data_IF_309230446770
#
_entry.id   IF_309230446770
#
_cell.length_a   1.000
_cell.length_b   1.000
_cell.length_c   1.000
_cell.angle_alpha   90.00
_cell.angle_beta   90.00
_cell.angle_gamma   90.00
#
_symmetry.space_group_name_H-M   'P 1'
#
loop_
_entity.id
_entity.type
_entity.pdbx_description
1 polymer ?
#
# COMPACT_ATOMS: atom_id res chain seq x y z
N UNK A 1 45.35 -0.33 16.85
CA UNK A 1 44.79 0.62 16.04
C UNK A 1 43.89 0.00 15.05
N UNK A 2 42.16 0.60 15.51
CA UNK A 2 40.80 -0.13 14.63
C UNK A 2 40.50 0.75 14.06
N UNK A 3 40.91 0.59 12.58
CA UNK A 3 40.50 1.26 11.35
C UNK A 3 38.66 1.16 11.48
N UNK A 4 38.09 1.42 11.73
CA UNK A 4 36.75 1.33 11.89
C UNK A 4 35.98 1.96 10.67
N UNK A 5 35.77 1.12 9.85
CA UNK A 5 35.49 1.45 8.07
C UNK A 5 33.99 2.08 8.52
N UNK A 6 34.05 3.25 8.33
CA UNK A 6 32.56 4.78 7.93
C UNK A 6 32.10 4.22 6.57
N UNK A 7 31.39 3.02 6.29
CA UNK A 7 30.92 2.95 4.98
C UNK A 7 29.07 2.09 5.40
N UNK A 8 28.77 2.80 5.07
CA UNK A 8 28.03 3.80 3.84
C UNK A 8 27.16 4.88 4.55
N UNK A 9 27.53 6.18 4.29
CA UNK A 9 26.58 6.68 3.76
C UNK A 9 26.73 7.41 2.04
N UNK A 10 26.05 6.63 1.47
CA UNK A 10 25.48 6.99 0.39
C UNK A 10 25.55 8.38 0.31
N UNK A 11 25.94 9.50 0.47
CA UNK A 11 25.05 10.80 0.22
C UNK A 11 24.46 10.95 -0.78
N UNK A 12 23.07 11.26 -0.12
CA UNK A 12 21.78 11.79 -0.93
C UNK A 12 22.53 13.28 -2.17
N UNK A 13 23.56 13.78 -1.76
CA UNK A 13 24.43 14.59 -2.75
C UNK A 13 25.28 13.71 -4.23
N UNK A 14 25.58 12.54 -3.60
CA UNK A 14 26.39 12.09 -4.84
C UNK A 14 24.94 11.54 -5.78
N UNK A 15 23.28 11.71 -5.32
CA UNK A 15 22.60 11.79 -6.56
C UNK A 15 22.35 12.85 -7.37
N UNK A 16 23.12 14.13 -7.09
CA UNK A 16 23.21 15.52 -7.34
C UNK A 16 24.21 15.83 -8.01
N UNK A 17 25.19 14.79 -8.27
CA UNK A 17 26.56 15.54 -8.21
C UNK A 17 27.24 14.40 -9.57
N UNK A 18 26.81 13.57 -10.18
CA UNK A 18 27.36 12.98 -11.35
C UNK A 18 26.45 13.75 -12.10
N UNK A 19 26.79 14.30 -13.36
CA UNK A 19 26.39 14.27 -14.33
C UNK A 19 25.74 13.30 -14.86
N UNK A 20 24.08 13.33 -14.76
CA UNK A 20 23.65 12.08 -15.26
C UNK A 20 23.50 12.24 -16.79
N UNK A 21 24.82 11.42 -17.26
CA UNK A 21 25.08 11.21 -18.98
C UNK A 21 23.79 10.91 -19.26
N UNK A 22 23.20 12.16 -19.90
CA UNK A 22 22.01 11.66 -21.00
C UNK A 22 22.31 10.48 -21.70
N UNK A 23 23.05 9.28 -21.45
CA UNK A 23 22.31 7.65 -21.96
C UNK A 23 21.37 8.09 -22.44
N UNK A 24 20.94 8.14 -23.61
CA UNK A 24 20.05 8.25 -24.89
C UNK A 24 18.82 8.04 -23.52
N UNK A 25 17.47 9.56 -23.68
CA UNK A 25 16.49 9.85 -22.63
C UNK A 25 16.00 8.31 -22.84
N UNK A 26 15.21 7.93 -21.59
CA UNK A 26 14.93 6.82 -22.12
C UNK A 26 13.24 7.19 -22.92
N UNK A 27 12.40 6.27 -23.35
CA UNK A 27 10.97 6.54 -24.09
C UNK A 27 10.23 7.35 -23.13
N UNK A 28 10.25 8.54 -22.70
CA UNK A 28 9.61 8.86 -21.48
C UNK A 28 8.15 8.68 -22.19
N UNK A 29 7.79 8.38 -23.64
CA UNK A 29 6.52 8.46 -23.91
C UNK A 29 5.14 7.79 -22.79
N UNK A 30 5.90 6.80 -22.31
CA UNK A 30 5.35 5.72 -21.27
C UNK A 30 5.06 6.14 -19.92
N UNK A 31 5.86 7.66 -19.55
CA UNK A 31 5.94 7.92 -18.26
C UNK A 31 4.51 8.97 -18.14
N UNK A 32 4.09 9.78 -19.19
CA UNK A 32 3.34 10.59 -19.46
C UNK A 32 1.79 10.19 -17.80
N UNK A 33 1.62 11.32 -17.46
CA UNK A 33 1.22 11.38 -15.97
C UNK A 33 0.70 12.97 -16.28
N UNK A 34 -1.18 13.12 -16.19
CA UNK A 34 -1.78 14.21 -15.84
C UNK A 34 -1.43 14.94 -14.49
N UNK A 35 -2.01 16.13 -14.08
CA UNK A 35 -1.95 16.62 -13.09
C UNK A 35 -2.68 16.03 -11.86
N UNK A 36 -3.85 15.74 -12.52
CA UNK A 36 -5.17 14.85 -11.70
C UNK A 36 -4.33 13.28 -11.21
N UNK A 37 -3.52 12.71 -12.16
CA UNK A 37 -3.14 11.53 -11.51
C UNK A 37 -1.79 11.93 -10.72
N UNK A 38 -1.50 12.70 -10.79
CA UNK A 38 -0.35 13.34 -9.51
C UNK A 38 -1.37 13.69 -8.15
N UNK A 39 -2.43 14.23 -8.29
CA UNK A 39 -3.32 14.60 -6.95
C UNK A 39 -3.79 13.22 -6.42
N UNK A 40 -4.44 12.23 -6.86
CA UNK A 40 -4.72 11.08 -6.77
C UNK A 40 -3.38 9.98 -6.27
N UNK A 41 -2.45 10.29 -6.69
CA UNK A 41 -1.58 9.66 -6.11
C UNK A 41 -1.03 10.15 -4.73
N UNK A 42 -0.84 11.22 -3.98
CA UNK A 42 -0.92 11.89 -3.28
C UNK A 42 -0.45 11.41 -1.57
N UNK A 43 -1.51 10.80 -1.55
CA UNK A 43 -2.04 10.14 -0.52
C UNK A 43 -1.49 8.67 0.23
N UNK A 44 -1.18 8.41 -0.50
CA UNK A 44 -0.61 6.87 -1.00
C UNK A 44 1.04 7.03 -0.57
N UNK A 45 1.50 8.15 -1.54
CA UNK A 45 2.69 8.68 -1.81
C UNK A 45 3.09 8.83 -0.28
N UNK A 46 2.15 10.35 0.58
CA UNK A 46 2.75 10.56 2.10
C UNK A 46 2.65 9.60 2.45
N UNK A 47 1.82 8.77 2.72
CA UNK A 47 2.01 7.32 3.41
C UNK A 47 3.41 6.19 3.26
N UNK A 48 3.79 6.70 2.39
CA UNK A 48 5.23 5.79 2.05
C UNK A 48 5.95 6.26 2.69
N UNK A 49 5.94 7.89 2.53
CA UNK A 49 7.04 8.52 3.38
C UNK A 49 7.08 8.56 4.65
N UNK A 50 5.98 8.60 5.20
CA UNK A 50 6.10 8.39 6.48
C UNK A 50 6.39 7.10 7.15
N UNK A 51 6.04 6.10 6.50
CA UNK A 51 6.67 5.17 6.85
C UNK A 51 8.41 5.35 6.63
N UNK A 52 8.49 5.36 5.33
CA UNK A 52 10.27 5.31 5.34
C UNK A 52 11.01 5.87 6.62
N UNK A 53 9.97 7.06 6.89
CA UNK A 53 10.92 8.17 7.94
C UNK A 53 10.50 7.59 9.22
N UNK A 54 9.39 6.62 9.54
CA UNK A 54 9.56 6.13 10.92
C UNK A 54 10.30 5.05 10.58
N UNK A 55 10.44 4.65 9.63
CA UNK A 55 11.76 2.89 9.37
C UNK A 55 12.85 3.21 9.72
N UNK A 56 13.03 4.69 9.57
CA UNK A 56 14.48 5.31 9.81
C UNK A 56 15.28 6.01 8.86
N UNK A 57 14.27 6.66 7.49
CA UNK A 57 14.94 7.83 6.73
C UNK A 57 15.12 9.04 7.12
N UNK A 58 15.82 9.62 7.12
CA UNK A 58 15.72 11.31 7.82
C UNK A 58 14.76 11.65 7.21
N UNK A 59 14.42 12.59 7.45
CA UNK A 59 12.88 13.34 7.01
C UNK A 59 13.35 13.90 6.19
N UNK A 60 14.43 14.75 5.66
CA UNK A 60 14.88 15.44 4.76
C UNK A 60 15.44 14.43 3.71
N UNK A 61 15.74 13.30 3.90
CA UNK A 61 16.31 12.32 2.83
C UNK A 61 14.76 11.59 2.30
N UNK A 62 13.77 11.70 2.86
CA UNK A 62 12.77 10.59 2.70
C UNK A 62 11.68 11.76 1.92
N UNK A 63 11.80 12.90 2.14
CA UNK A 63 11.33 13.91 1.04
C UNK A 63 11.98 14.84 -0.11
N UNK A 64 12.71 13.70 0.16
CA UNK A 64 13.81 13.72 -1.59
C UNK A 64 13.48 12.79 -2.37
N UNK A 65 12.94 11.73 -1.98
CA UNK A 65 12.07 10.08 -2.07
C UNK A 65 10.75 11.00 -3.18
N UNK A 66 10.01 11.85 -2.94
CA UNK A 66 8.83 12.32 -3.04
C UNK A 66 8.29 12.25 -4.65
N UNK A 67 9.00 12.86 -5.41
CA UNK A 67 9.10 12.68 -7.20
C UNK A 67 8.78 11.76 -7.68
N UNK A 68 10.11 10.64 -7.31
CA UNK A 68 9.70 9.22 -7.58
C UNK A 68 8.91 8.52 -7.44
N UNK A 69 8.29 8.54 -6.14
CA UNK A 69 7.17 7.84 -5.59
C UNK A 69 5.97 8.21 -6.10
N UNK A 70 5.86 9.61 -6.13
CA UNK A 70 4.60 9.99 -6.65
C UNK A 70 4.26 9.95 -8.08
N UNK A 71 5.33 10.12 -9.03
CA UNK A 71 5.09 9.47 -10.47
C UNK A 71 4.93 8.25 -10.77
N UNK A 72 5.59 6.99 -9.77
CA UNK A 72 5.31 5.87 -10.18
C UNK A 72 3.30 5.48 -9.30
N UNK A 73 3.21 6.33 -8.24
CA UNK A 73 1.81 6.12 -7.79
C UNK A 73 0.82 6.26 -8.87
N UNK A 74 0.89 7.75 -9.42
CA UNK A 74 0.64 8.24 -10.38
C UNK A 74 0.53 7.08 -12.25
N UNK A 75 1.20 6.60 -12.53
CA UNK A 75 1.55 5.60 -13.58
C UNK A 75 0.67 4.84 -12.57
N UNK A 76 0.47 3.84 -11.42
CA UNK A 76 -0.26 2.82 -11.16
C UNK A 76 -1.55 3.46 -11.16
N UNK A 77 -1.99 4.63 -10.89
CA UNK A 77 -3.12 5.25 -11.03
C UNK A 77 -4.12 5.23 -12.57
N UNK A 78 -3.03 5.48 -13.31
CA UNK A 78 -3.16 5.51 -14.77
C UNK A 78 -3.67 4.30 -14.98
N UNK A 79 -2.96 3.32 -14.85
CA UNK A 79 -3.11 1.89 -14.75
C UNK A 79 -4.62 1.31 -14.38
N UNK A 80 -4.86 1.82 -13.26
CA UNK A 80 -6.13 1.14 -12.24
C UNK A 80 -7.56 1.90 -13.37
N UNK A 81 -7.42 2.98 -13.67
CA UNK A 81 -8.50 4.19 -14.83
C UNK A 81 -8.35 3.44 -16.30
N UNK A 82 -7.12 3.19 -16.86
CA UNK A 82 -7.58 2.22 -18.06
C UNK A 82 -8.38 0.86 -17.64
N UNK A 83 -8.20 0.28 -16.63
CA UNK A 83 -8.69 -1.28 -16.66
C UNK A 83 -10.31 -1.09 -15.88
N UNK A 84 -10.37 0.08 -15.68
CA UNK A 84 -11.81 0.58 -14.88
C UNK A 84 -12.88 0.86 -16.59
N UNK A 85 -11.57 1.73 -17.42
CA UNK A 85 -12.35 1.94 -18.46
C UNK A 85 -12.70 0.61 -19.44
N UNK A 86 -11.76 -0.50 -19.26
CA UNK A 86 -11.70 -1.77 -19.99
C UNK A 86 -13.27 -2.40 -19.67
N UNK A 87 -13.52 -2.42 -17.85
CA UNK A 87 -14.51 -3.32 -17.25
C UNK A 87 -16.06 -2.40 -17.73
N UNK A 88 -15.91 -0.85 -17.81
CA UNK A 88 -17.16 -0.32 -18.27
C UNK A 88 -17.37 -0.25 -20.20
N UNK A 89 -16.52 -0.30 -20.80
CA UNK A 89 -16.90 -0.10 -22.32
C UNK A 89 -15.78 -0.92 -23.30
N UNK A 90 -15.09 -2.18 -22.20
CA UNK A 90 -14.95 -3.74 -23.04
C UNK A 90 -13.60 -2.84 -24.12
N UNK A 91 -12.74 -1.64 -24.00
CA UNK A 91 -11.64 -0.90 -24.73
C UNK A 91 -10.73 -1.80 -24.62
N UNK A 92 -9.28 -2.14 -24.87
CA UNK A 92 -8.21 -2.96 -24.43
C UNK A 92 -7.33 -1.72 -23.25
N UNK A 93 -7.21 -2.66 -21.94
CA UNK A 93 -6.63 -2.03 -21.13
C UNK A 93 -5.35 -1.53 -21.47
N UNK A 94 -4.95 -0.14 -21.31
CA UNK A 94 -3.27 0.18 -21.57
C UNK A 94 -2.63 -0.72 -20.54
N UNK A 95 -1.46 -1.40 -21.06
CA UNK A 95 -0.42 -1.91 -20.44
C UNK A 95 0.70 -1.14 -19.90
N UNK A 96 0.75 0.07 -21.09
CA UNK A 96 2.39 1.06 -20.81
C UNK A 96 2.57 1.57 -19.76
N UNK A 97 1.27 1.27 -18.09
CA UNK A 97 1.94 1.86 -17.10
C UNK A 97 2.68 1.16 -16.59
N UNK A 98 3.11 -0.47 -16.82
CA UNK A 98 4.33 -0.69 -16.45
C UNK A 98 5.22 -0.53 -16.60
N UNK A 99 5.45 -0.58 -18.43
CA UNK A 99 6.78 -0.06 -18.95
C UNK A 99 7.33 1.36 -18.52
N UNK A 100 6.04 2.34 -18.39
CA UNK A 100 6.61 3.77 -17.40
C UNK A 100 7.27 3.36 -16.38
N UNK A 101 7.06 2.12 -15.61
CA UNK A 101 7.38 1.87 -13.89
C UNK A 101 8.94 1.21 -14.33
N UNK A 102 8.91 0.24 -14.85
CA UNK A 102 10.06 0.30 -15.66
C UNK A 102 11.52 0.66 -15.70
N UNK A 103 11.01 1.62 -16.76
CA UNK A 103 11.76 2.84 -17.56
C UNK A 103 12.07 3.66 -15.98
N UNK A 104 11.27 3.79 -14.95
CA UNK A 104 11.77 4.95 -14.11
C UNK A 104 12.68 4.06 -13.03
N UNK A 105 12.16 2.51 -12.75
CA UNK A 105 13.35 1.88 -11.92
C UNK A 105 15.10 1.47 -13.13
N UNK A 106 15.09 1.25 -14.21
CA UNK A 106 15.92 1.26 -14.87
C UNK A 106 16.77 2.77 -14.34
N UNK A 107 16.26 3.50 -14.49
CA UNK A 107 16.72 5.15 -14.60
C UNK A 107 17.65 5.25 -13.07
N UNK A 108 16.95 4.25 -11.83
CA UNK A 108 17.32 4.11 -10.47
C UNK A 108 18.63 3.19 -10.34
N UNK A 109 18.48 2.33 -11.11
CA UNK A 109 19.23 1.13 -11.57
C UNK A 109 18.68 -0.26 -10.67
N UNK A 110 17.43 0.14 -10.39
CA UNK A 110 16.67 -1.26 -9.89
C UNK A 110 16.15 -2.03 -10.64
N UNK A 111 15.99 -2.39 -11.96
CA UNK A 111 15.62 -3.02 -12.66
C UNK A 111 15.66 -4.28 -13.19
N UNK A 112 16.47 -5.02 -12.22
CA UNK A 112 17.00 -6.37 -11.95
C UNK A 112 16.68 -6.67 -10.47
N UNK A 113 15.63 -5.69 -9.62
CA UNK A 113 15.09 -6.37 -8.67
C UNK A 113 14.29 -6.77 -8.40
N UNK A 114 13.88 -8.13 -8.23
CA UNK A 114 13.26 -9.34 -8.50
C UNK A 114 12.05 -8.85 -7.52
N UNK A 115 12.53 -8.31 -5.96
CA UNK A 115 11.06 -7.75 -5.40
C UNK A 115 10.37 -7.12 -5.65
N UNK A 116 10.99 -5.84 -6.24
CA UNK A 116 9.97 -4.97 -6.89
C UNK A 116 9.14 -5.76 -7.98
N UNK A 117 10.06 -6.56 -9.16
CA UNK A 117 9.31 -6.95 -9.93
C UNK A 117 8.15 -7.23 -9.59
N UNK A 118 8.01 -8.57 -8.86
CA UNK A 118 6.86 -9.30 -7.65
C UNK A 118 5.51 -8.98 -7.46
N UNK A 119 6.09 -7.79 -6.58
CA UNK A 119 5.32 -6.77 -6.29
C UNK A 119 4.45 -6.16 -7.58
N UNK A 120 4.89 -5.85 -8.26
CA UNK A 120 4.17 -4.86 -10.06
C UNK A 120 3.55 -6.33 -10.72
N UNK A 121 3.99 -7.27 -10.73
CA UNK A 121 3.59 -8.28 -11.15
C UNK A 121 2.17 -8.67 -10.21
N UNK A 122 1.97 -8.73 -9.47
CA UNK A 122 0.60 -9.07 -8.01
C UNK A 122 -0.15 -8.03 -8.43
N UNK A 123 0.42 -6.70 -8.76
CA UNK A 123 -0.58 -5.48 -9.06
C UNK A 123 -0.96 -5.49 -10.18
N UNK A 124 -0.37 -5.99 -11.19
CA UNK A 124 -1.12 -6.44 -12.58
C UNK A 124 -1.66 -7.66 -12.63
N UNK A 125 -1.80 -9.03 -11.89
CA UNK A 125 -2.70 -9.86 -11.67
C UNK A 125 -3.93 -9.48 -10.79
N UNK A 126 -3.70 -8.45 -9.97
CA UNK A 126 -4.71 -7.60 -9.56
C UNK A 126 -5.67 -7.24 -10.20
N UNK A 127 -5.45 -5.94 -11.16
CA UNK A 127 -5.85 -5.55 -12.02
C UNK A 127 -7.13 -6.57 -13.09
N UNK A 128 -6.27 -7.46 -13.69
CA UNK A 128 -7.08 -8.77 -14.84
C UNK A 128 -8.02 -9.25 -13.51
N UNK A 129 -7.86 -9.81 -12.56
CA UNK A 129 -8.51 -10.29 -11.48
C UNK A 129 -9.97 -9.70 -11.22
N UNK A 130 -9.31 -8.28 -10.89
CA UNK A 130 -10.80 -7.24 -10.68
C UNK A 130 -11.64 -7.03 -11.79
N UNK A 131 -10.98 -6.96 -13.25
CA UNK A 131 -11.34 -6.93 -14.19
C UNK A 131 -12.57 -8.39 -14.69
N UNK A 132 -12.36 -9.19 -13.90
CA UNK A 132 -13.18 -10.62 -14.23
C UNK A 132 -13.78 -10.79 -13.19
N UNK A 133 -14.01 -10.32 -11.95
CA UNK A 133 -14.77 -10.00 -10.69
C UNK A 133 -15.95 -9.25 -11.36
N UNK A 134 -15.31 -8.34 -11.88
CA UNK A 134 -15.99 -6.65 -12.37
C UNK A 134 -16.95 -7.82 -13.58
N UNK A 135 -16.52 -8.14 -14.62
CA UNK A 135 -17.19 -8.95 -15.41
C UNK A 135 -18.10 -10.16 -15.08
N UNK A 136 -18.13 -10.57 -13.76
CA UNK A 136 -18.57 -11.80 -13.30
C UNK A 136 -18.72 -13.16 -13.87
N UNK A 137 -17.21 -13.01 -14.33
CA UNK A 137 -16.31 -14.37 -15.16
C UNK A 137 -15.48 -15.09 -13.81
N UNK A 138 -15.47 -14.24 -12.48
CA UNK A 138 -14.85 -15.43 -11.46
C UNK A 138 -15.62 -15.43 -10.06
N UNK A 139 -15.96 -16.44 -10.02
CA UNK A 139 -17.18 -16.99 -8.97
C UNK A 139 -16.61 -16.02 -7.67
N UNK A 140 -17.85 -15.64 -7.17
CA UNK A 140 -17.62 -14.63 -5.66
C UNK A 140 -17.36 -15.52 -4.53
N UNK A 141 -16.63 -15.92 -3.68
CA UNK A 141 -15.95 -16.35 -2.86
C UNK A 141 -15.39 -15.57 -1.17
N UNK A 142 -15.71 -16.31 0.08
CA UNK A 142 -15.45 -15.39 1.18
C UNK A 142 -13.75 -15.22 0.79
N UNK A 143 -12.79 -16.44 -0.13
CA UNK A 143 -11.65 -16.48 -0.23
C UNK A 143 -11.59 -16.10 -0.74
N UNK A 144 -11.66 -15.76 -2.22
CA UNK A 144 -11.63 -14.51 -3.07
C UNK A 144 -11.27 -12.97 -2.27
N UNK A 145 -12.71 -12.73 -2.23
CA UNK A 145 -12.86 -11.18 -1.31
C UNK A 145 -11.26 -11.29 -0.48
N UNK A 146 -10.91 -12.39 0.12
CA UNK A 146 -10.40 -11.97 1.46
C UNK A 146 -8.62 -11.96 0.42
N UNK A 147 -8.37 -12.54 -0.38
CA UNK A 147 -6.87 -12.62 -0.90
C UNK A 147 -6.66 -11.76 -1.43
N UNK A 148 -7.88 -10.82 -2.47
CA UNK A 148 -8.31 -9.86 -3.36
C UNK A 148 -7.35 -8.10 -2.37
N UNK A 149 -8.35 -8.23 -0.57
CA UNK A 149 -7.71 -7.61 0.21
C UNK A 149 -6.38 -6.87 -0.14
N UNK A 150 -5.30 -8.26 0.29
CA UNK A 150 -3.95 -8.32 0.08
C UNK A 150 -3.29 -8.06 -1.27
N UNK A 151 -3.67 -8.33 -2.50
CA UNK A 151 -3.60 -7.86 -3.76
C UNK A 151 -3.93 -6.87 -3.67
N UNK A 152 -4.69 -5.74 -3.65
CA UNK A 152 -5.51 -4.26 -4.09
C UNK A 152 -3.95 -3.75 -3.06
N UNK A 153 -3.86 -4.14 -2.11
CA UNK A 153 -2.45 -3.16 -1.57
C UNK A 153 -1.20 -3.59 -1.52
N UNK A 154 -0.91 -4.72 -2.89
CA UNK A 154 0.38 -4.83 -3.71
C UNK A 154 1.10 -3.16 -3.95
N UNK A 155 0.85 -2.14 -4.12
CA UNK A 155 0.55 -0.71 -4.84
C UNK A 155 2.03 -0.05 -3.61
N UNK A 156 1.22 -0.11 -2.58
CA UNK A 156 1.99 0.47 -1.35
C UNK A 156 2.80 -0.20 -0.88
N UNK A 157 2.99 -1.69 -0.70
CA UNK A 157 4.07 -2.44 -0.50
C UNK A 157 5.26 -2.15 -1.13
N UNK A 158 4.98 -2.35 -2.72
CA UNK A 158 5.87 -1.45 -3.81
C UNK A 158 6.68 -0.56 -3.17
N UNK A 159 6.05 0.84 -3.35
CA UNK A 159 6.13 1.84 -2.76
C UNK A 159 7.00 1.94 -1.48
N UNK A 160 6.82 1.36 -0.35
CA UNK A 160 7.66 0.96 0.92
C UNK A 160 9.05 0.54 0.02
N UNK A 161 9.00 -0.47 -0.42
CA UNK A 161 10.15 -0.95 -0.93
C UNK A 161 10.77 -0.26 -1.65
N UNK A 162 10.17 0.41 -2.44
CA UNK A 162 10.74 1.44 -3.26
C UNK A 162 11.60 2.20 -2.93
N UNK A 163 10.98 3.41 -2.16
CA UNK A 163 11.26 4.06 -0.51
C UNK A 163 12.68 3.75 0.36
N UNK A 164 12.41 2.52 0.47
CA UNK A 164 13.39 1.94 1.13
C UNK A 164 15.02 1.78 0.42
N UNK A 165 14.45 1.36 -0.95
CA UNK A 165 15.63 1.16 -2.08
C UNK A 165 16.39 2.76 -2.13
N UNK A 166 15.82 3.57 -2.34
CA UNK A 166 15.84 4.78 -3.19
C UNK A 166 17.25 5.37 -1.40
N UNK A 167 16.16 5.28 -0.66
CA UNK A 167 16.68 5.46 0.50
C UNK A 167 18.18 4.86 0.83
N UNK A 168 18.36 3.69 0.56
CA UNK A 168 19.65 2.77 0.56
C UNK A 168 19.12 1.96 1.99
N UNK A 169 18.24 2.30 2.29
CA UNK A 169 17.88 1.34 3.73
C UNK A 169 17.19 -0.15 3.66
N UNK A 170 17.90 -0.89 4.16
CA UNK A 170 17.86 -2.43 5.12
C UNK A 170 16.00 -2.44 5.11
N UNK A 171 15.54 -2.91 4.04
CA UNK A 171 14.07 -3.93 4.56
C UNK A 171 14.10 -5.20 5.11
N UNK A 172 13.20 -5.11 6.20
CA UNK A 172 12.65 -6.28 6.41
C UNK A 172 11.27 -7.10 5.76
N UNK A 173 11.60 -7.96 5.31
CA UNK A 173 10.53 -8.73 4.00
C UNK A 173 9.30 -9.03 5.24
N UNK A 174 10.06 -9.74 6.63
CA UNK A 174 8.21 -10.25 7.85
C UNK A 174 7.98 -8.74 8.18
N UNK A 175 8.88 -7.72 8.12
CA UNK A 175 7.83 -6.30 8.22
C UNK A 175 6.82 -6.27 7.14
N UNK A 176 7.13 -5.86 6.18
CA UNK A 176 6.54 -5.69 5.26
C UNK A 176 5.42 -7.28 5.03
N UNK A 177 5.34 -8.34 5.50
CA UNK A 177 4.08 -8.90 5.64
C UNK A 177 3.27 -8.73 6.60
N UNK A 178 3.78 -8.63 7.43
CA UNK A 178 3.14 -7.83 8.25
C UNK A 178 2.01 -6.59 8.16
N UNK A 179 2.88 -5.71 7.76
CA UNK A 179 1.96 -4.40 7.32
C UNK A 179 1.14 -4.78 6.57
N UNK A 180 1.17 -5.62 5.27
CA UNK A 180 -0.07 -6.27 4.28
C UNK A 180 -1.19 -6.27 5.19
N UNK A 181 -1.47 -6.69 5.95
CA UNK A 181 -2.26 -6.96 7.06
C UNK A 181 -3.01 -5.95 7.06
N UNK A 182 -2.08 -4.75 7.41
CA UNK A 182 -2.75 -3.57 7.72
C UNK A 182 -3.14 -2.92 6.99
N UNK A 183 -2.94 -2.88 5.32
CA UNK A 183 -2.98 -2.06 4.20
C UNK A 183 -4.82 -2.69 3.76
N UNK A 184 -4.72 -4.18 3.94
CA UNK A 184 -5.64 -5.13 3.80
C UNK A 184 -6.25 -4.35 4.55
N UNK A 185 -6.83 -4.33 6.17
CA UNK A 185 -7.39 -3.69 7.16
C UNK A 185 -8.20 -2.35 6.71
N UNK A 186 -6.76 -1.26 5.67
CA UNK A 186 -7.15 0.07 5.75
C UNK A 186 -8.01 0.28 4.46
N UNK A 187 -7.72 -0.73 3.47
CA UNK A 187 -8.99 -0.90 2.26
C UNK A 187 -10.03 -1.39 2.59
N UNK A 188 -10.13 -2.70 3.55
CA UNK A 188 -11.58 -2.81 4.04
C UNK A 188 -12.69 -1.68 4.87
N UNK A 189 -11.57 -0.71 5.20
CA UNK A 189 -12.22 0.33 6.31
C UNK A 189 -12.64 1.80 4.95
N UNK A 190 -11.64 1.78 4.73
CA UNK A 190 -11.27 2.66 3.32
C UNK A 190 -13.21 2.21 2.50
N UNK A 191 -13.20 1.34 1.88
CA UNK A 191 -14.11 0.62 1.30
C UNK A 191 -15.90 1.00 2.29
N UNK A 192 -15.91 0.76 3.31
CA UNK A 192 -16.90 1.49 4.03
C UNK A 192 -17.53 2.59 4.00
N UNK A 193 -16.46 3.72 3.74
CA UNK A 193 -15.99 5.13 4.12
C UNK A 193 -16.74 5.66 2.40
N UNK A 194 -16.31 4.89 1.71
CA UNK A 194 -16.28 5.44 0.24
C UNK A 194 -17.45 4.45 -0.82
N UNK A 195 -18.06 3.52 0.27
CA UNK A 195 -19.50 2.92 -0.55
C UNK A 195 -20.39 3.25 -1.27
N UNK A 196 -20.60 4.92 -0.72
CA UNK A 196 -21.88 5.92 -1.82
C UNK A 196 -21.21 6.11 -3.12
N UNK A 197 -19.89 6.35 -3.18
CA UNK A 197 -19.54 7.10 -4.15
C UNK A 197 -19.34 5.85 -5.12
N UNK A 198 -17.92 5.00 -4.63
CA UNK A 198 -17.77 3.74 -5.39
C UNK A 198 -19.19 3.27 -6.02
N UNK A 199 -19.73 3.40 -5.60
CA UNK A 199 -21.13 2.43 -5.94
C UNK A 199 -21.93 3.46 -6.95
N UNK A 200 -21.31 4.73 -7.10
CA UNK A 200 -22.49 5.84 -7.87
C UNK A 200 -21.40 5.58 -9.15
N UNK A 201 -20.02 5.84 -9.30
CA UNK A 201 -19.20 5.73 -9.90
C UNK A 201 -18.60 4.61 -10.72
N UNK A 202 -19.44 2.60 -10.23
CA UNK A 202 -19.70 2.08 -10.29
C UNK A 202 -18.10 1.41 -10.28
N UNK A 203 -17.35 1.94 -9.21
CA UNK A 203 -15.69 1.56 -8.72
C UNK A 203 -16.21 0.10 -8.21
N UNK A 204 -14.86 -0.59 -7.88
CA UNK A 204 -15.02 -1.85 -7.25
C UNK A 204 -14.62 -1.21 -6.01
N UNK A 205 -15.28 -2.02 -5.34
CA UNK A 205 -15.69 -1.89 -3.23
C UNK A 205 -16.27 -3.13 -2.92
N UNK A 206 -15.21 -3.92 -1.85
CA UNK A 206 -15.40 -4.75 -1.01
C UNK A 206 -16.78 -5.17 -0.67
N UNK A 207 -17.45 -4.43 0.02
CA UNK A 207 -19.16 -4.20 0.63
C UNK A 207 -19.61 -4.24 -0.07
N UNK A 208 -20.06 -3.55 -1.86
CA UNK A 208 -20.45 -4.18 -2.78
C UNK A 208 -20.42 -5.75 -3.01
N UNK A 209 -19.65 -6.04 -3.00
CA UNK A 209 -19.39 -7.29 -3.57
C UNK A 209 -19.35 -8.32 -2.53
N UNK A 210 -19.71 -7.82 -1.57
CA UNK A 210 -20.71 -8.39 -0.24
C UNK A 210 -22.23 -8.75 -0.54
N UNK A 211 -22.46 -7.47 -0.79
CA UNK A 211 -23.79 -7.50 -1.12
C UNK A 211 -24.19 -8.32 -2.07
N UNK A 212 -23.62 -8.35 -3.14
CA UNK A 212 -23.69 -9.76 -4.36
C UNK A 212 -23.86 -10.93 -3.60
N UNK A 213 -22.74 -11.06 -2.78
CA UNK A 213 -22.71 -12.66 -2.21
C UNK A 213 -23.29 -12.78 -1.43
N UNK A 214 -23.84 -11.82 -0.13
CA UNK A 214 -24.84 -12.54 0.53
C UNK A 214 -25.81 -11.66 1.02
N UNK A 215 -26.02 -10.77 -0.05
CA UNK A 215 -27.20 -9.59 0.09
C UNK A 215 -27.20 -9.22 0.78
N UNK A 216 -28.36 -8.21 0.78
CA UNK A 216 -27.99 -6.64 1.29
C UNK A 216 -27.79 -6.81 2.77
N UNK A 217 -28.88 -7.27 3.49
CA UNK A 217 -28.84 -7.88 5.23
C UNK A 217 -27.85 -8.49 5.52
N UNK A 218 -27.44 -9.61 5.03
CA UNK A 218 -25.95 -10.20 5.15
C UNK A 218 -24.59 -9.51 5.17
N UNK A 219 -24.12 -8.59 4.01
CA UNK A 219 -23.05 -7.84 3.49
C UNK A 219 -22.56 -6.81 4.57
N UNK A 220 -23.42 -6.53 5.41
CA UNK A 220 -22.79 -5.51 6.91
C UNK A 220 -21.98 -6.70 7.49
N UNK A 221 -22.56 -7.79 8.19
CA UNK A 221 -21.87 -9.04 8.61
C UNK A 221 -20.91 -9.62 8.36
N UNK A 222 -21.12 -10.16 6.62
CA UNK A 222 -19.93 -10.62 5.74
C UNK A 222 -18.90 -9.61 6.24
N UNK A 223 -19.15 -8.17 5.50
CA UNK A 223 -17.80 -7.24 5.90
C UNK A 223 -17.06 -7.20 7.50
N UNK A 224 -17.80 -7.45 8.16
CA UNK A 224 -17.11 -7.54 9.94
C UNK A 224 -16.26 -8.65 9.85
N UNK A 225 -16.96 -9.87 9.55
CA UNK A 225 -16.20 -11.15 9.20
C UNK A 225 -14.88 -11.21 8.53
N UNK A 226 -14.98 -10.56 7.69
CA UNK A 226 -13.60 -10.26 6.64
C UNK A 226 -12.44 -9.60 7.26
N UNK A 227 -13.16 -8.48 7.73
CA UNK A 227 -12.49 -7.77 8.80
C UNK A 227 -11.60 -7.97 9.87
N UNK A 228 -12.13 -9.38 10.75
CA UNK A 228 -12.08 -9.75 11.58
C UNK A 228 -10.78 -11.28 11.37
N UNK A 229 -11.22 -11.23 9.89
CA UNK A 229 -10.44 -12.60 9.47
C UNK A 229 -8.86 -11.54 9.18
N UNK A 230 -8.69 -10.62 8.49
CA UNK A 230 -7.41 -10.08 8.37
C UNK A 230 -6.84 -9.93 9.28
N UNK A 231 -7.24 -9.39 10.28
CA UNK A 231 -6.65 -9.07 12.09
C UNK A 231 -6.39 -10.33 12.87
N UNK A 232 -7.52 -11.53 12.67
CA UNK A 232 -6.90 -13.23 12.94
C UNK A 232 -5.65 -13.13 12.00
N UNK A 233 -5.36 -13.02 10.82
CA UNK A 233 -4.16 -13.43 10.03
C UNK A 233 -2.45 -12.43 10.51
N UNK A 234 -2.87 -11.20 10.97
CA UNK A 234 -2.30 -10.20 11.66
C UNK A 234 -1.86 -11.37 12.90
N UNK A 235 -2.79 -11.30 14.05
CA UNK A 235 -2.15 -11.84 15.01
C UNK A 235 -2.23 -13.24 15.44
N UNK A 236 -1.97 -13.97 14.13
CA UNK A 236 -1.17 -15.51 13.72
C UNK A 236 0.25 -14.50 13.93
N UNK A 237 0.34 -13.84 12.53
CA UNK A 237 1.55 -13.71 12.35
C UNK A 237 2.33 -13.01 13.35
N UNK A 238 1.65 -12.25 14.18
CA UNK A 238 2.26 -11.22 15.10
C UNK A 238 2.84 -12.37 16.44
N UNK A 239 2.50 -13.53 16.19
CA UNK A 239 2.73 -14.42 17.32
C UNK A 239 4.07 -15.28 17.32
N UNK A 240 4.24 -15.56 15.51
CA UNK A 240 5.50 -15.81 14.86
C UNK A 240 6.89 -15.23 15.12
N UNK A 241 6.52 -13.70 14.91
CA UNK A 241 7.53 -12.75 14.15
C UNK A 241 8.26 -12.54 15.23
N UNK A 242 9.53 -11.77 14.71
CA UNK A 242 10.79 -12.01 15.75
C UNK A 242 10.78 -10.35 16.76
N UNK A 243 11.61 -10.78 18.07
CA UNK A 243 11.67 -9.05 18.32
C UNK A 243 11.92 -8.51 17.69
N UNK A 244 12.63 -8.26 16.73
CA UNK A 244 13.16 -7.19 15.53
C UNK A 244 12.37 -6.18 15.11
N UNK A 245 11.31 -7.92 14.38
CA UNK A 245 10.50 -7.03 13.22
C UNK A 245 9.11 -6.85 14.17
N UNK A 246 9.30 -7.04 15.01
CA UNK A 246 7.94 -6.68 15.90
C UNK A 246 7.99 -4.89 16.68
N UNK A 247 9.25 -4.89 16.47
CA UNK A 247 9.48 -3.49 17.24
C UNK A 247 9.78 -2.62 15.81
N UNK A 248 10.42 -3.16 14.93
CA UNK A 248 10.15 -2.08 13.33
C UNK A 248 8.14 -1.38 13.29
N UNK A 249 7.73 -2.72 13.58
CA UNK A 249 6.44 -2.63 13.25
C UNK A 249 5.26 -1.73 14.39
N UNK A 250 5.99 -1.97 15.50
CA UNK A 250 5.86 -1.38 16.84
C UNK A 250 5.74 0.40 16.46
N UNK A 251 7.37 0.76 15.90
CA UNK A 251 7.40 2.01 15.59
C UNK A 251 6.96 2.90 14.24
N UNK A 252 6.37 1.38 13.62
CA UNK A 252 5.65 2.16 12.32
C UNK A 252 4.14 2.54 12.25
N UNK A 253 3.53 1.65 13.21
CA UNK A 253 2.09 1.24 13.21
C UNK A 253 1.63 2.29 14.22
N UNK A 254 2.01 2.33 15.29
CA UNK A 254 1.79 2.62 16.73
C UNK A 254 1.94 3.80 17.10
N UNK A 255 0.96 4.79 17.73
CA UNK A 255 1.06 5.96 18.35
C UNK A 255 2.25 5.89 19.02
N UNK A 256 3.18 7.03 18.92
CA UNK A 256 3.83 7.38 19.76
C UNK A 256 3.52 7.61 21.43
N UNK A 257 3.85 6.99 22.00
CA UNK A 257 3.33 6.99 23.34
C UNK A 257 3.39 7.64 24.53
N UNK A 258 4.65 9.10 23.79
CA UNK A 258 4.81 9.98 24.70
C UNK A 258 5.27 11.50 24.33
N UNK A 259 4.87 11.97 23.55
CA UNK A 259 5.28 13.55 23.42
C UNK A 259 4.23 14.74 23.07
N UNK A 260 4.54 15.28 24.71
CA UNK A 260 3.57 16.72 24.14
C UNK A 260 3.38 16.98 22.62
N UNK A 261 2.33 17.91 22.58
CA UNK A 261 2.36 18.13 21.11
C UNK A 261 2.88 19.18 20.48
N UNK A 262 3.67 20.11 21.70
CA UNK A 262 4.66 20.65 21.18
C UNK A 262 6.13 20.80 20.44
N UNK A 263 5.99 19.16 20.58
CA UNK A 263 7.61 18.52 19.51
C UNK A 263 7.46 17.53 18.57
N UNK A 264 6.38 17.93 17.92
CA UNK A 264 6.05 16.79 16.38
C UNK A 264 6.83 17.23 15.97
N UNK A 265 7.77 18.20 15.35
CA UNK A 265 7.93 18.76 14.19
C UNK A 265 9.46 18.09 14.25
N UNK A 266 10.42 17.45 15.33
CA UNK A 266 11.32 16.93 15.28
C UNK A 266 11.33 15.07 15.44
N UNK A 267 11.51 14.48 14.29
CA UNK A 267 11.09 12.65 14.36
C UNK A 267 12.25 12.53 15.16
N UNK A 268 12.84 12.74 16.34
CA UNK A 268 13.79 11.96 17.35
C UNK A 268 13.46 10.34 16.54
N UNK A 269 14.58 9.89 16.03
CA UNK A 269 14.42 8.49 15.80
C UNK A 269 14.96 7.50 17.16
N UNK A 270 14.84 7.97 18.36
CA UNK A 270 15.01 7.40 19.26
C UNK A 270 13.46 6.46 19.90
N UNK A 271 11.98 6.50 19.39
CA UNK A 271 11.10 5.50 19.82
C UNK A 271 11.52 4.00 19.61
N UNK A 272 13.02 3.73 18.89
CA UNK A 272 13.57 2.66 18.54
C UNK A 272 13.39 1.94 19.71
N UNK A 273 14.11 2.58 21.04
CA UNK A 273 14.94 2.19 21.90
C UNK A 273 13.48 1.67 23.19
N UNK A 274 12.30 2.19 22.90
CA UNK A 274 10.94 1.88 23.83
C UNK A 274 10.59 0.44 23.42
N UNK A 275 10.28 -0.17 22.00
CA UNK A 275 10.17 -1.03 21.95
C UNK A 275 10.59 -1.96 21.58
N UNK A 276 12.28 -1.87 21.26
CA UNK A 276 13.24 -2.89 21.49
C UNK A 276 13.77 -3.05 23.01
N UNK A 277 13.21 -2.31 24.05
CA UNK A 277 13.37 -3.07 24.95
C UNK A 277 12.02 -3.70 25.77
N UNK A 278 10.98 -3.18 25.18
CA UNK A 278 9.46 -3.87 25.53
C UNK A 278 9.51 -5.85 25.22
N UNK A 279 9.04 -6.80 26.81
CA UNK A 279 9.42 -8.02 26.29
C UNK A 279 8.82 -8.08 25.19
N UNK A 280 8.96 -9.24 24.43
CA UNK A 280 7.80 -9.64 22.83
C UNK A 280 6.45 -9.94 23.38
N UNK A 281 5.83 -10.42 24.51
CA UNK A 281 4.73 -10.65 24.83
C UNK A 281 3.86 -9.36 25.46
N UNK A 282 4.65 -8.00 25.80
CA UNK A 282 3.94 -7.16 25.67
C UNK A 282 3.58 -6.44 24.65
N UNK A 283 4.43 -6.45 24.01
CA UNK A 283 4.52 -5.44 22.52
C UNK A 283 3.66 -6.24 22.07
N UNK A 284 3.46 -7.57 21.63
CA UNK A 284 2.91 -8.40 20.63
C UNK A 284 1.44 -8.17 21.17
N UNK A 285 0.65 -7.74 22.33
CA UNK A 285 -0.59 -6.98 23.44
C UNK A 285 -0.51 -5.89 23.04
N UNK A 286 0.41 -5.02 22.93
CA UNK A 286 0.30 -3.55 22.83
C UNK A 286 0.02 -3.43 21.32
N UNK A 287 0.74 -3.89 20.38
CA UNK A 287 0.36 -3.85 19.21
C UNK A 287 -0.81 -4.56 18.85
N UNK A 288 -1.49 -5.65 19.09
CA UNK A 288 -2.89 -5.65 19.07
C UNK A 288 -3.91 -4.83 19.48
N UNK A 289 -3.91 -4.55 20.73
CA UNK A 289 -4.98 -3.17 20.88
C UNK A 289 -4.97 -2.15 20.58
N UNK A 290 -3.68 -1.81 19.91
CA UNK A 290 -3.52 -0.05 19.62
C UNK A 290 -4.13 -0.48 18.04
N UNK A 291 -3.69 -1.40 17.19
CA UNK A 291 -3.98 -1.66 15.28
C UNK A 291 -5.51 -2.01 15.63
N UNK A 292 -6.50 -2.32 16.71
CA UNK A 292 -7.99 -2.46 16.63
C UNK A 292 -8.59 -1.43 17.15
N UNK A 293 -7.80 -0.41 17.68
CA UNK A 293 -8.00 1.31 18.08
C UNK A 293 -8.23 2.01 17.05
N UNK A 294 -6.87 1.70 16.63
CA UNK A 294 -6.11 3.12 15.18
C UNK A 294 -7.39 3.39 14.10
N UNK A 295 -8.07 2.28 13.80
CA UNK A 295 -8.63 2.18 12.97
C UNK A 295 -10.05 1.41 13.47
N UNK A 296 -11.10 2.04 14.09
CA UNK A 296 -11.92 0.95 13.70
C UNK A 296 -12.90 0.94 12.21
N UNK A 297 -13.11 -0.02 12.23
CA UNK A 297 -14.06 -0.55 11.17
C UNK A 297 -15.47 0.66 10.93
N UNK A 298 -15.35 1.38 9.99
CA UNK A 298 -16.28 2.82 9.84
C UNK A 298 -17.88 1.97 10.36
N UNK A 299 -18.69 2.38 10.43
CA UNK A 299 -20.22 1.66 10.89
C UNK A 299 -20.52 1.76 8.99
N UNK A 300 -20.85 0.32 9.17
CA UNK A 300 -21.03 -0.38 7.74
C UNK A 300 -22.14 -0.06 7.21
N UNK A 301 -22.01 0.81 6.23
CA UNK A 301 -23.77 1.25 5.58
C UNK A 301 -24.51 -0.03 5.48
N UNK A 302 -25.71 -0.24 5.48
CA UNK A 302 -26.59 -1.11 5.14
C UNK A 302 -26.81 -1.22 3.40
N UNK A 303 -26.22 -1.40 2.56
CA UNK A 303 -26.72 -1.61 1.37
C UNK A 303 -28.22 -1.35 0.94
N UNK A 304 -28.52 -0.79 0.41
CA UNK A 304 -29.92 -0.65 -0.18
C UNK A 304 -30.22 -1.80 -1.28
N UNK A 305 -31.18 -2.64 -1.54
CA UNK A 305 -31.63 -3.06 -2.42
C UNK A 305 -31.57 -2.27 -3.58
N UNK A 306 -30.56 -2.22 -4.39
CA UNK A 306 -30.82 -1.66 -5.63
C UNK A 306 -31.99 -2.73 -6.79
N UNK A 307 -32.98 -1.82 -7.00
CA UNK A 307 -33.89 -2.87 -7.90
C UNK A 307 -33.01 -2.96 -9.36
N UNK A 308 -32.84 -4.48 -9.43
CA UNK A 308 -32.02 -4.48 -10.59
C UNK A 308 -32.86 -3.60 -12.01
N UNK A 309 -32.28 -2.78 -12.92
CA UNK A 309 -33.13 -2.95 -14.09
C UNK A 309 -33.45 -3.93 -14.47
N UNK A 310 -34.26 -3.98 -14.48
CA UNK A 310 -35.09 -5.43 -15.82
C UNK A 310 -34.34 -6.04 -16.50
N UNK A 311 -33.85 -6.65 -16.94
CA UNK A 311 -33.04 -7.08 -18.19
C UNK A 311 -33.47 -7.26 -19.29
N UNK A 312 -34.84 -6.66 -19.21
CA UNK A 312 -35.89 -6.36 -20.63
C UNK A 312 -35.40 -5.08 -21.33
N UNK A 313 -34.34 -5.20 -22.15
CA UNK A 313 -34.40 -3.89 -23.23
C UNK A 313 -33.29 -4.59 -24.47
#
# INVERSE_FOLDING_TARGET
MTTTVHTAIVRTRDLVRGPLALAEQPAWEHTAITFQHQLKAMPITDTAIDLAIRLGSPARAANCLRPALQHVEALVYRGDLSFEDHQRHGTAADTTWRQGIDAILGAYRLADDSALAGELDTLADYFELETRIAGGLEPLTPDLLHATCYQRSSHIRFLVRLAHHLADLPLHEEFLRLAGHVFARDEITADCVTYASDLAEGSFNTLRLQAVLHGPRGAAEAQRALYARVLGDLDAELAQADRPTLALFGNAFLPRLTRPRRHRHDPDPRPRAYYRAMPPAMLRRHIREQVRRSKRLAPVPVPQAQHEPSAEG
#
